data_IF_831004042745
#
_entry.id   IF_831004042745
#
_cell.length_a   1.000
_cell.length_b   1.000
_cell.length_c   1.000
_cell.angle_alpha   90.00
_cell.angle_beta   90.00
_cell.angle_gamma   90.00
#
_symmetry.space_group_name_H-M   'P 1'
#
loop_
_entity.id
_entity.type
_entity.pdbx_description
1 polymer ?
#
# COMPACT_ATOMS: atom_id res chain seq x y z
N UNK A 1 -3.62 -7.29 -11.83
CA UNK A 1 -2.38 -6.22 -11.15
C UNK A 1 -1.71 -6.21 -12.45
N UNK A 2 -0.87 -6.87 -12.82
CA UNK A 2 0.26 -6.88 -13.55
C UNK A 2 0.09 -6.27 -14.85
N UNK A 3 -0.76 -6.68 -15.71
CA UNK A 3 -1.24 -6.12 -16.89
C UNK A 3 -1.34 -4.78 -16.84
N UNK A 4 -2.34 -4.54 -15.76
CA UNK A 4 -2.13 -3.06 -15.38
C UNK A 4 -1.09 -2.13 -14.97
N UNK A 5 0.37 -2.79 -14.87
CA UNK A 5 1.68 -2.31 -14.72
C UNK A 5 2.20 -1.74 -12.68
N UNK A 6 0.98 -2.83 -12.31
CA UNK A 6 1.28 -3.00 -10.79
C UNK A 6 1.39 -4.49 -10.60
N UNK A 7 2.67 -4.54 -9.50
CA UNK A 7 3.52 -5.51 -8.94
C UNK A 7 2.78 -6.15 -7.83
N UNK A 8 2.12 -6.74 -7.34
CA UNK A 8 1.44 -7.24 -5.99
C UNK A 8 3.00 -7.80 -5.38
N UNK A 9 3.57 -7.50 -4.64
CA UNK A 9 4.76 -8.33 -4.39
C UNK A 9 4.45 -9.44 -3.12
N UNK A 10 3.56 -8.98 -2.18
CA UNK A 10 2.78 -9.47 -0.96
C UNK A 10 0.87 -8.94 -0.60
N UNK A 11 0.91 -9.82 -0.09
CA UNK A 11 -0.30 -9.34 0.78
C UNK A 11 -0.79 -10.08 1.92
N UNK A 12 -1.62 -9.54 3.13
CA UNK A 12 -1.88 -10.46 4.18
C UNK A 12 -3.45 -10.41 4.10
N UNK A 13 -4.08 -11.73 4.00
CA UNK A 13 -5.44 -11.69 4.20
C UNK A 13 -5.43 -12.70 5.76
N UNK A 14 -6.82 -12.24 6.22
CA UNK A 14 -7.44 -12.83 7.15
C UNK A 14 -8.68 -13.67 6.59
N UNK A 15 -8.94 -14.76 7.14
CA UNK A 15 -9.97 -15.73 7.30
C UNK A 15 -10.70 -16.10 8.80
N UNK A 16 -12.17 -16.27 8.69
CA UNK A 16 -12.84 -16.86 9.62
C UNK A 16 -13.78 -17.94 8.88
N UNK A 17 -14.42 -18.47 9.86
CA UNK A 17 -15.62 -19.94 9.28
C UNK A 17 -17.05 -19.13 9.39
N UNK A 18 -17.61 -18.89 8.79
CA UNK A 18 -19.07 -18.62 8.86
C UNK A 18 -19.65 -19.99 9.88
N UNK A 19 -21.29 -19.78 9.43
CA UNK A 19 -22.45 -20.79 10.54
C UNK A 19 -21.98 -21.89 9.89
N UNK A 20 -21.38 -22.31 8.71
CA UNK A 20 -21.73 -23.77 8.01
C UNK A 20 -20.19 -24.03 8.26
N UNK A 21 -19.54 -23.35 8.72
CA UNK A 21 -17.85 -24.20 9.04
C UNK A 21 -16.84 -23.77 7.55
N UNK A 22 -17.58 -22.71 6.56
CA UNK A 22 -17.26 -22.18 5.06
C UNK A 22 -15.82 -21.03 5.49
N UNK A 23 -15.14 -21.83 4.38
CA UNK A 23 -14.12 -20.75 4.65
C UNK A 23 -14.34 -19.49 3.94
N UNK A 24 -14.25 -18.26 4.82
CA UNK A 24 -14.79 -17.10 4.10
C UNK A 24 -13.52 -16.21 4.31
N UNK A 25 -13.29 -15.47 3.34
CA UNK A 25 -12.41 -14.30 3.43
C UNK A 25 -13.29 -13.26 3.91
N UNK A 26 -12.12 -12.46 5.21
CA UNK A 26 -12.69 -11.59 5.93
C UNK A 26 -11.76 -10.55 5.51
N UNK A 27 -12.31 -8.96 6.29
CA UNK A 27 -11.18 -7.92 6.35
C UNK A 27 -10.91 -7.43 4.93
N UNK A 28 -10.24 -6.70 4.89
CA UNK A 28 -9.52 -5.66 3.47
C UNK A 28 -8.99 -6.74 2.72
N UNK A 29 -9.35 -7.18 1.54
CA UNK A 29 -8.44 -7.47 0.37
C UNK A 29 -7.44 -6.94 -0.91
N UNK A 30 -6.33 -7.10 -1.35
CA UNK A 30 -6.01 -6.67 -1.83
C UNK A 30 -5.76 -4.77 -2.15
N UNK A 31 -5.70 -4.86 -0.97
CA UNK A 31 -5.73 -3.09 -0.83
C UNK A 31 -4.19 -2.30 -0.49
N UNK A 32 -3.34 -1.07 -0.68
CA UNK A 32 -2.35 -0.86 -0.20
C UNK A 32 -1.80 -1.24 1.07
N UNK A 33 -3.06 -0.96 2.03
CA UNK A 33 -3.14 -1.20 3.41
C UNK A 33 -2.31 -2.89 3.94
N UNK A 34 -3.18 -3.78 3.15
CA UNK A 34 -3.37 -4.95 3.37
C UNK A 34 -2.25 -5.83 2.37
N UNK A 35 -1.52 -4.97 1.56
CA UNK A 35 -0.55 -5.69 0.42
C UNK A 35 0.87 -5.05 -0.24
N UNK A 36 1.72 -4.94 -0.58
CA UNK A 36 3.22 -4.63 -1.15
C UNK A 36 2.85 -3.92 -2.41
N UNK A 37 2.74 -2.44 -3.07
CA UNK A 37 2.18 -2.52 -4.58
C UNK A 37 3.75 -1.94 -5.02
N UNK A 38 4.15 -2.14 -6.21
CA UNK A 38 5.27 -1.41 -7.17
C UNK A 38 4.97 -1.46 -8.50
N UNK A 39 5.45 -0.23 -8.85
CA UNK A 39 5.43 0.21 -10.16
C UNK A 39 5.98 -0.89 -11.25
N UNK A 40 5.01 -1.59 -11.41
CA UNK A 40 6.35 -3.04 -12.43
C UNK A 40 6.92 -2.07 -13.45
N UNK A 41 7.11 -0.66 -14.18
CA UNK A 41 7.86 0.15 -14.86
C UNK A 41 9.10 0.01 -14.37
N UNK A 42 9.24 0.75 -13.03
CA UNK A 42 10.63 0.74 -12.19
C UNK A 42 11.04 -0.78 -11.22
N UNK A 43 10.67 -1.70 -11.17
CA UNK A 43 11.07 -3.20 -10.41
C UNK A 43 12.41 -3.21 -10.92
N UNK A 44 13.24 -3.83 -10.36
CA UNK A 44 14.59 -4.15 -10.44
C UNK A 44 14.96 -5.19 -8.94
N UNK A 45 15.74 -6.27 -9.51
CA UNK A 45 16.41 -6.92 -8.43
C UNK A 45 17.62 -5.84 -7.55
N UNK A 46 17.56 -6.74 -6.26
CA UNK A 46 18.64 -5.60 -5.17
C UNK A 46 18.41 -4.21 -5.36
N UNK A 47 17.37 -3.83 -5.67
CA UNK A 47 16.46 -2.56 -5.21
C UNK A 47 15.53 -2.68 -4.14
N UNK A 48 15.32 -1.37 -3.18
CA UNK A 48 13.70 -1.11 -2.60
C UNK A 48 12.83 -0.50 -3.24
N UNK A 49 11.99 -0.94 -4.28
CA UNK A 49 11.52 -0.45 -5.54
C UNK A 49 10.39 0.40 -4.64
N UNK A 50 9.75 1.83 -6.01
CA UNK A 50 9.36 2.37 -5.37
C UNK A 50 7.91 2.33 -5.07
N UNK A 51 7.34 2.60 -4.03
CA UNK A 51 6.11 1.67 -3.53
C UNK A 51 5.05 3.21 -3.66
N UNK A 52 3.60 2.58 -4.20
CA UNK A 52 2.36 3.25 -3.80
C UNK A 52 1.63 2.84 -2.73
N UNK A 53 2.49 2.27 -1.60
CA UNK A 53 1.86 2.32 -0.12
C UNK A 53 2.65 3.23 0.71
N UNK A 54 2.31 2.40 2.23
CA UNK A 54 2.76 3.88 3.06
C UNK A 54 3.73 4.03 3.67
N UNK A 55 4.82 3.99 2.04
CA UNK A 55 6.05 3.92 2.24
C UNK A 55 6.80 5.95 2.72
N UNK A 56 5.96 6.50 1.98
CA UNK A 56 6.01 7.96 2.15
C UNK A 56 6.06 8.17 3.29
N UNK A 57 4.91 7.85 3.94
CA UNK A 57 4.85 8.32 5.73
C UNK A 57 5.87 7.39 6.54
N UNK A 58 6.41 6.34 6.08
CA UNK A 58 7.35 5.41 7.26
C UNK A 58 8.63 6.17 6.61
N UNK A 59 9.20 6.99 5.45
CA UNK A 59 10.38 7.19 5.44
C UNK A 59 10.65 8.99 6.01
N UNK A 60 9.08 9.33 5.47
CA UNK A 60 9.38 10.87 6.84
C UNK A 60 9.61 10.37 8.21
N UNK A 61 9.09 9.49 8.54
CA UNK A 61 8.83 9.40 10.33
C UNK A 61 10.42 8.71 10.18
N UNK A 62 10.86 8.35 9.73
CA UNK A 62 12.80 7.69 10.13
C UNK A 62 13.23 8.85 10.26
N UNK A 63 12.93 10.06 9.20
CA UNK A 63 13.64 11.16 9.38
C UNK A 63 13.48 11.84 10.83
N UNK A 64 12.93 11.40 11.34
CA UNK A 64 12.60 12.11 12.72
C UNK A 64 12.97 11.66 13.91
N UNK A 65 13.39 12.56 15.21
CA UNK A 65 13.99 11.79 16.75
C UNK A 65 12.79 11.36 17.04
N UNK A 66 12.00 10.79 16.60
CA UNK A 66 10.48 10.54 17.77
C UNK A 66 10.70 8.95 18.59
N UNK A 67 11.69 8.43 18.19
CA UNK A 67 12.00 7.20 18.73
C UNK A 67 10.67 6.23 18.65
N UNK A 68 9.74 6.17 18.01
CA UNK A 68 8.34 5.75 17.44
C UNK A 68 7.46 4.88 19.06
N UNK A 69 7.26 6.30 19.89
CA UNK A 69 7.02 6.01 20.69
C UNK A 69 5.71 7.09 20.90
N UNK A 70 4.37 6.68 21.23
CA UNK A 70 3.44 7.56 21.90
C UNK A 70 3.92 8.27 22.19
N UNK A 71 3.17 9.61 21.88
CA UNK A 71 2.01 9.92 21.03
C UNK A 71 3.07 10.53 19.62
N UNK A 72 2.00 10.10 18.67
CA UNK A 72 3.13 10.21 17.21
C UNK A 72 2.98 11.57 16.71
N UNK A 73 4.23 12.06 16.07
CA UNK A 73 4.02 13.62 15.56
C UNK A 73 3.04 13.96 14.57
N UNK A 74 2.65 15.02 14.40
CA UNK A 74 1.85 15.80 12.97
C UNK A 74 2.40 15.65 12.14
N UNK A 75 1.60 14.82 10.74
CA UNK A 75 2.51 14.85 9.47
C UNK A 75 2.57 15.78 8.79
N UNK A 76 2.88 16.34 8.39
CA UNK A 76 3.12 17.78 7.50
C UNK A 76 2.05 17.26 6.43
N UNK A 77 1.44 18.60 6.16
CA UNK A 77 0.05 18.63 4.58
C UNK A 77 0.56 17.84 3.30
N UNK A 78 2.17 18.09 2.89
CA UNK A 78 2.50 17.53 1.95
C UNK A 78 2.71 16.25 2.12
N UNK A 79 3.47 15.78 3.37
CA UNK A 79 3.17 14.34 3.14
C UNK A 79 2.30 13.48 3.43
N UNK A 80 1.05 14.02 3.70
CA UNK A 80 -0.56 13.28 4.20
C UNK A 80 -1.06 13.66 2.32
N UNK A 81 -0.72 14.74 1.41
CA UNK A 81 -1.21 15.04 0.23
C UNK A 81 -0.42 13.74 -0.87
N UNK A 82 1.01 14.02 -0.90
CA UNK A 82 1.52 13.00 -1.50
C UNK A 82 1.15 11.64 -0.89
N UNK A 83 0.61 11.12 0.33
CA UNK A 83 0.30 10.01 0.39
C UNK A 83 -1.03 9.01 -0.32
N UNK A 84 -1.77 10.43 0.08
CA UNK A 84 -3.25 10.29 -0.83
C UNK A 84 -3.41 10.03 -2.42
N UNK A 85 -1.97 10.95 -2.65
CA UNK A 85 -2.05 10.75 -4.02
C UNK A 85 -1.47 9.59 -4.22
N UNK A 86 -1.05 8.90 -3.63
CA UNK A 86 -0.54 7.33 -4.54
C UNK A 86 -1.40 6.11 -4.02
N UNK A 87 -2.24 6.40 -3.13
CA UNK A 87 -3.32 5.44 -2.97
C UNK A 87 -4.57 5.69 -3.99
N UNK A 88 -4.55 6.74 -4.79
CA UNK A 88 -5.32 7.48 -5.47
C UNK A 88 -4.88 6.65 -7.19
N UNK A 89 -3.50 6.80 -6.91
CA UNK A 89 -2.92 6.29 -8.20
C UNK A 89 -3.05 4.80 -8.36
N UNK A 90 -2.81 4.26 -7.12
CA UNK A 90 -2.96 2.81 -7.31
C UNK A 90 -4.38 2.59 -7.61
N UNK A 91 -5.63 2.99 -7.13
CA UNK A 91 -6.88 2.79 -7.41
C UNK A 91 -6.87 2.84 -8.63
N UNK A 92 -6.60 4.17 -9.40
CA UNK A 92 -7.09 4.18 -10.70
C UNK A 92 -6.70 3.29 -11.91
N UNK A 93 -5.44 2.92 -11.52
CA UNK A 93 -4.67 1.86 -12.20
C UNK A 93 -5.13 0.43 -11.96
N UNK A 94 -5.59 0.47 -11.10
CA UNK A 94 -6.35 -1.11 -10.48
C UNK A 94 -7.72 -1.05 -11.29
N UNK A 95 -8.36 -0.42 -10.88
CA UNK A 95 -10.22 0.20 -11.46
C UNK A 95 -10.06 0.32 -12.91
N UNK A 96 -10.08 1.57 -12.83
CA UNK A 96 -10.52 1.96 -14.20
C UNK A 96 -9.67 1.79 -15.62
N UNK A 97 -8.86 1.22 -15.04
CA UNK A 97 -8.08 0.89 -16.47
C UNK A 97 -7.04 2.11 -16.81
N UNK A 98 -5.85 1.55 -16.93
CA UNK A 98 -4.85 2.93 -17.24
C UNK A 98 -5.48 3.66 -17.96
N UNK A 99 -5.65 5.07 -17.60
CA UNK A 99 -5.82 6.26 -19.08
C UNK A 99 -5.04 5.75 -20.09
N UNK A 100 -5.28 5.87 -21.48
CA UNK A 100 -4.70 5.62 -22.78
C UNK A 100 -4.29 7.19 -22.54
#
# INVERSE_FOLDING_TARGET
ARGRGVIIADTKFEFGLDAEEDLVLIDEALTPDSSRFWPADSYALGQSPPSFDKQFVRDYLETLAWGKKPPAPRLPREIIEKTAAKYREAQSRLIDGAAT
#
